data_IF_420168164891
#
_entry.id   IF_420168164891
#
_cell.length_a   1.000
_cell.length_b   1.000
_cell.length_c   1.000
_cell.angle_alpha   90.00
_cell.angle_beta   90.00
_cell.angle_gamma   90.00
#
_symmetry.space_group_name_H-M   'P 1'
#
loop_
_entity.id
_entity.type
_entity.pdbx_description
1 polymer ?
#
# COMPACT_ATOMS: atom_id res chain seq x y z
N UNK A 1 15.70 -18.20 -10.62
CA UNK A 1 16.51 -18.56 -9.75
C UNK A 1 15.75 -18.61 -8.29
N UNK A 2 15.43 -17.71 -8.02
CA UNK A 2 14.42 -17.83 -6.92
C UNK A 2 13.22 -18.89 -6.40
N UNK A 3 12.49 -19.55 -7.27
CA UNK A 3 11.26 -20.16 -7.57
C UNK A 3 11.78 -21.52 -6.88
N UNK A 4 12.51 -22.43 -7.01
CA UNK A 4 13.04 -23.59 -6.68
C UNK A 4 13.38 -23.19 -5.39
N UNK A 5 14.44 -22.18 -4.53
CA UNK A 5 14.72 -22.53 -3.33
C UNK A 5 13.98 -22.10 -2.32
N UNK A 6 12.48 -21.12 -2.89
CA UNK A 6 11.22 -20.84 -2.21
C UNK A 6 10.36 -21.88 -2.05
N UNK A 7 10.41 -22.54 -3.24
CA UNK A 7 9.40 -23.78 -3.22
C UNK A 7 10.00 -25.41 -2.14
N UNK A 8 11.23 -25.06 -2.14
CA UNK A 8 12.28 -26.27 -1.22
C UNK A 8 11.67 -25.75 0.20
N UNK A 9 11.82 -24.28 0.68
CA UNK A 9 11.91 -23.67 1.63
C UNK A 9 10.00 -23.98 2.19
N UNK A 10 9.24 -23.65 1.64
CA UNK A 10 7.43 -24.28 2.22
C UNK A 10 7.14 -25.42 2.25
N UNK A 11 8.18 -26.53 1.41
CA UNK A 11 7.62 -27.76 1.87
C UNK A 11 8.64 -28.01 2.74
N UNK A 12 9.68 -27.59 3.13
CA UNK A 12 10.49 -28.23 4.08
C UNK A 12 9.71 -27.03 5.86
N UNK A 13 9.19 -25.79 5.56
CA UNK A 13 8.00 -25.86 6.70
C UNK A 13 7.28 -26.65 7.33
N UNK A 14 6.72 -27.70 6.32
CA UNK A 14 5.60 -28.55 6.27
C UNK A 14 4.35 -27.99 5.62
N UNK A 15 4.10 -26.65 5.22
CA UNK A 15 3.01 -26.71 4.30
C UNK A 15 2.93 -27.46 3.09
N UNK A 16 1.68 -27.38 2.62
CA UNK A 16 1.45 -28.05 1.08
C UNK A 16 1.39 -27.16 0.01
N UNK A 17 2.06 -27.26 -1.00
CA UNK A 17 2.67 -26.31 -1.89
C UNK A 17 1.66 -26.96 -3.03
N UNK A 18 0.88 -26.53 -3.70
CA UNK A 18 0.12 -27.24 -5.39
C UNK A 18 0.86 -25.90 -6.17
N UNK A 19 1.21 -26.59 -7.41
CA UNK A 19 1.51 -25.93 -8.62
C UNK A 19 1.37 -26.61 -9.93
N UNK A 20 0.19 -26.03 -10.67
CA UNK A 20 -0.58 -26.74 -11.83
C UNK A 20 -0.10 -26.14 -13.06
N UNK A 21 0.48 -27.08 -13.80
CA UNK A 21 1.27 -26.59 -15.16
C UNK A 21 0.19 -26.16 -15.75
N UNK A 22 -0.08 -24.62 -16.61
CA UNK A 22 -0.72 -24.50 -16.87
C UNK A 22 -1.94 -23.23 -16.92
N UNK A 23 -2.08 -23.55 -15.24
CA UNK A 23 -3.08 -23.13 -14.21
C UNK A 23 -2.83 -21.92 -13.79
N UNK A 24 -3.26 -20.80 -13.64
CA UNK A 24 -3.11 -19.58 -12.62
C UNK A 24 -3.43 -20.09 -10.91
N UNK A 25 -2.36 -19.51 -10.41
CA UNK A 25 -2.44 -19.17 -9.22
C UNK A 25 -3.90 -19.04 -8.38
N UNK A 26 -4.33 -18.00 -8.93
CA UNK A 26 -6.18 -17.84 -8.37
C UNK A 26 -7.30 -18.82 -8.97
N UNK A 27 -6.93 -19.38 -10.15
CA UNK A 27 -7.72 -20.56 -10.33
C UNK A 27 -7.79 -21.81 -9.30
N UNK A 28 -6.58 -21.75 -8.72
CA UNK A 28 -6.31 -23.20 -8.02
C UNK A 28 -6.55 -22.73 -6.67
N UNK A 29 -6.22 -21.41 -5.96
CA UNK A 29 -7.50 -20.57 -5.07
C UNK A 29 -8.52 -21.08 -4.96
N UNK A 30 -9.11 -20.00 -5.88
CA UNK A 30 -10.29 -19.98 -6.32
C UNK A 30 -11.13 -21.38 -6.11
N UNK A 31 -10.89 -22.34 -6.77
CA UNK A 31 -11.19 -23.78 -6.50
C UNK A 31 -11.20 -24.43 -5.23
N UNK A 32 -10.05 -24.31 -4.69
CA UNK A 32 -10.31 -24.84 -3.10
C UNK A 32 -11.19 -24.25 -1.65
N UNK A 33 -11.36 -22.67 -2.16
CA UNK A 33 -11.38 -21.86 -1.52
C UNK A 33 -13.63 -22.31 -1.72
N UNK A 34 -13.65 -22.16 -3.10
CA UNK A 34 -15.13 -22.88 -3.25
C UNK A 34 -15.92 -23.96 -2.65
N UNK A 35 -15.07 -25.25 -2.95
CA UNK A 35 -14.51 -26.45 -2.16
C UNK A 35 -14.79 -26.18 -0.49
N UNK A 36 -14.01 -25.80 0.04
CA UNK A 36 -14.18 -25.38 1.37
C UNK A 36 -15.60 -24.38 1.61
N UNK A 37 -15.75 -23.48 1.08
CA UNK A 37 -16.65 -22.57 1.34
C UNK A 37 -18.13 -23.67 1.60
N UNK A 38 -18.38 -24.70 0.20
CA UNK A 38 -19.62 -25.16 -0.11
C UNK A 38 -19.39 -26.48 1.35
N UNK A 39 -18.36 -26.79 1.48
CA UNK A 39 -18.26 -27.76 2.90
C UNK A 39 -18.57 -26.75 3.94
N UNK A 40 -18.97 -25.97 4.28
CA UNK A 40 -19.49 -24.80 5.49
C UNK A 40 -17.79 -24.41 6.09
N UNK A 41 -16.51 -24.67 5.55
CA UNK A 41 -15.69 -24.16 6.32
C UNK A 41 -15.45 -22.59 6.17
N UNK A 42 -14.84 -21.94 6.91
CA UNK A 42 -14.20 -20.92 6.96
C UNK A 42 -12.74 -21.05 6.58
N UNK A 43 -12.85 -19.79 5.16
CA UNK A 43 -11.38 -19.77 4.30
C UNK A 43 -10.73 -18.08 4.75
N UNK A 44 -9.56 -18.37 4.98
CA UNK A 44 -8.47 -16.78 4.99
C UNK A 44 -7.75 -17.07 3.67
N UNK A 45 -7.83 -16.48 2.50
CA UNK A 45 -6.94 -16.15 1.28
C UNK A 45 -5.97 -14.78 1.99
N UNK A 46 -4.75 -15.48 2.10
CA UNK A 46 -3.29 -14.27 2.03
C UNK A 46 -3.33 -14.16 0.67
N UNK A 47 -4.03 -12.60 0.39
CA UNK A 47 -3.62 -11.68 -1.00
C UNK A 47 -3.60 -10.59 -1.17
N UNK A 48 -2.50 -9.59 -1.37
CA UNK A 48 -2.74 -8.26 -2.16
C UNK A 48 -3.42 -8.16 -3.55
N UNK A 49 -4.33 -9.33 -4.02
CA UNK A 49 -4.70 -9.44 -5.27
C UNK A 49 -6.34 -8.61 -5.18
N UNK A 50 -7.00 -7.47 -6.00
CA UNK A 50 -8.40 -7.17 -6.01
C UNK A 50 -9.23 -8.26 -6.97
N UNK A 51 -8.92 -8.41 -7.56
CA UNK A 51 -9.48 -9.74 -8.12
C UNK A 51 -10.30 -10.96 -7.44
N UNK A 52 -9.04 -11.50 -6.78
CA UNK A 52 -9.92 -12.00 -5.22
C UNK A 52 -11.10 -12.18 -4.60
N UNK A 53 -11.47 -10.50 -4.57
CA UNK A 53 -12.47 -10.01 -3.78
C UNK A 53 -14.13 -10.86 -4.45
N UNK A 54 -14.16 -10.95 -5.81
CA UNK A 54 -15.18 -11.94 -6.12
C UNK A 54 -15.59 -13.47 -5.07
N UNK A 55 -14.46 -13.97 -4.82
CA UNK A 55 -14.56 -15.10 -4.17
C UNK A 55 -15.15 -14.73 -2.43
N UNK A 56 -15.04 -13.27 -2.35
CA UNK A 56 -15.71 -13.46 -0.88
C UNK A 56 -17.19 -13.67 -0.42
N UNK A 57 -17.48 -14.23 0.34
CA UNK A 57 -18.53 -14.89 0.99
C UNK A 57 -18.76 -15.16 2.44
N UNK A 58 -19.54 -15.25 2.79
CA UNK A 58 -20.08 -15.83 4.57
C UNK A 58 -18.41 -16.62 5.02
N UNK A 59 -18.04 -17.42 4.35
CA UNK A 59 -17.35 -18.18 4.50
C UNK A 59 -15.66 -18.03 4.03
N UNK A 60 -15.51 -17.30 2.84
CA UNK A 60 -14.41 -16.75 2.78
C UNK A 60 -13.93 -14.82 2.94
N UNK A 61 -12.72 -14.74 3.44
CA UNK A 61 -12.64 -13.83 3.93
C UNK A 61 -11.14 -13.60 3.20
N UNK A 62 -10.28 -12.05 2.79
CA UNK A 62 -8.98 -12.30 2.11
C UNK A 62 -8.72 -11.49 3.46
N UNK A 63 -7.31 -11.48 3.38
CA UNK A 63 -6.31 -10.54 4.27
C UNK A 63 -5.06 -10.20 3.13
N UNK A 64 -4.77 -8.92 3.61
CA UNK A 64 -3.89 -8.61 2.90
C UNK A 64 -2.63 -8.21 4.04
N UNK A 65 -1.74 -9.15 4.29
CA UNK A 65 -0.74 -9.19 5.16
C UNK A 65 0.21 -7.96 5.13
N UNK A 66 0.44 -7.12 4.39
CA UNK A 66 1.07 -6.02 4.17
C UNK A 66 0.90 -4.52 4.37
N UNK A 67 -0.86 -4.79 3.92
CA UNK A 67 -1.67 -3.76 5.25
C UNK A 67 -2.23 -3.84 6.53
N UNK A 68 -2.65 -4.97 6.69
CA UNK A 68 -3.09 -5.44 7.87
C UNK A 68 -4.85 -5.57 7.63
N UNK A 69 -4.97 -5.66 6.33
CA UNK A 69 -6.61 -5.25 6.03
C UNK A 69 -7.58 -6.34 5.82
N UNK A 70 -8.27 -6.38 6.46
CA UNK A 70 -9.58 -7.84 6.37
C UNK A 70 -10.39 -7.32 5.25
N UNK A 71 -10.80 -8.63 4.57
CA UNK A 71 -12.18 -8.12 3.43
C UNK A 71 -13.25 -9.36 3.85
N UNK A 72 -13.88 -8.96 4.18
CA UNK A 72 -15.36 -9.41 4.43
C UNK A 72 -16.01 -9.09 3.24
N UNK A 73 -17.54 -9.86 3.25
CA UNK A 73 -18.74 -9.10 2.39
C UNK A 73 -18.96 -7.42 2.92
N UNK A 74 -18.72 -7.23 3.41
CA UNK A 74 -18.67 -5.37 4.23
C UNK A 74 -17.54 -4.98 3.77
N UNK A 75 -16.68 -5.45 4.06
CA UNK A 75 -15.12 -5.21 3.65
C UNK A 75 -14.92 -4.75 2.07
N UNK A 76 -15.25 -5.82 1.04
CA UNK A 76 -15.17 -5.68 -0.31
C UNK A 76 -16.43 -4.32 -0.56
N UNK A 77 -17.39 -4.55 0.04
CA UNK A 77 -18.29 -3.27 -0.05
C UNK A 77 -17.95 -2.07 0.19
N UNK A 78 -17.44 -1.21 1.07
CA UNK A 78 -16.93 0.00 1.68
C UNK A 78 -15.49 -0.16 0.77
N UNK A 79 -14.93 -1.05 0.16
CA UNK A 79 -13.52 -0.89 -0.59
C UNK A 79 -14.07 -0.56 -1.84
N UNK A 80 -14.38 -1.28 -3.05
CA UNK A 80 -15.23 -1.18 -3.92
C UNK A 80 -16.14 -0.45 -4.57
N UNK A 81 -17.14 0.05 -3.08
CA UNK A 81 -18.29 0.74 -3.62
C UNK A 81 -19.86 -0.44 -3.87
N UNK A 82 -19.00 -1.60 -4.66
CA UNK A 82 -19.98 -3.10 -5.11
C UNK A 82 -19.79 -3.87 -3.61
N UNK A 83 -20.76 -5.22 -3.71
CA UNK A 83 -20.58 -6.03 -3.68
C UNK A 83 -19.76 -7.58 -3.73
N UNK A 84 -19.54 -8.21 -3.54
CA UNK A 84 -18.44 -9.57 -3.79
C UNK A 84 -19.42 -9.72 -5.23
N UNK A 85 -20.52 -10.33 -5.02
CA UNK A 85 -21.54 -10.54 -5.74
C UNK A 85 -20.82 -9.83 -7.93
N UNK A 86 -20.78 -8.59 -7.58
CA UNK A 86 -20.84 -7.62 -8.92
C UNK A 86 -19.27 -7.14 -8.75
N UNK A 87 -18.15 -8.12 -8.48
CA UNK A 87 -16.59 -7.64 -8.48
C UNK A 87 -16.32 -8.06 -9.80
N UNK A 88 -17.11 -9.26 -10.52
CA UNK A 88 -16.23 -9.27 -11.82
C UNK A 88 -16.84 -8.69 -12.87
N UNK A 89 -18.41 -7.87 -12.67
CA UNK A 89 -18.62 -6.95 -13.36
C UNK A 89 -18.15 -5.83 -13.22
N UNK A 90 -17.49 -5.26 -12.27
CA UNK A 90 -16.56 -3.97 -11.90
C UNK A 90 -14.96 -4.46 -12.25
N UNK A 91 -14.37 -5.03 -12.79
CA UNK A 91 -13.17 -5.68 -13.35
C UNK A 91 -13.63 -5.40 -14.77
N UNK A 92 -14.74 -6.35 -15.13
CA UNK A 92 -14.94 -6.51 -16.72
C UNK A 92 -15.40 -4.67 -17.20
N UNK A 93 -15.81 -4.19 -16.89
CA UNK A 93 -16.69 -2.77 -16.85
C UNK A 93 -15.13 -1.54 -16.97
N UNK A 94 -14.16 -2.24 -15.93
CA UNK A 94 -12.97 -1.32 -15.55
C UNK A 94 -11.86 -1.38 -16.19
N UNK A 95 -11.79 -2.47 -16.61
CA UNK A 95 -10.18 -3.01 -16.81
C UNK A 95 -9.92 -3.35 -15.93
N UNK A 96 -8.28 -4.28 -16.47
CA UNK A 96 -7.21 -4.16 -15.61
C UNK A 96 -6.22 -4.07 -16.57
N UNK A 97 -5.14 -3.10 -16.49
CA UNK A 97 -3.58 -2.63 -17.05
C UNK A 97 -2.47 -3.45 -16.64
N UNK A 98 -3.36 -4.31 -15.04
CA UNK A 98 -1.99 -5.25 -15.04
C UNK A 98 -1.91 -6.82 -15.47
N UNK A 99 -3.12 -6.88 -16.05
CA UNK A 99 -3.44 -8.41 -16.56
C UNK A 99 -3.69 -7.68 -17.56
N UNK A 100 -3.78 -6.68 -18.21
CA UNK A 100 -4.23 -6.57 -19.86
C UNK A 100 -5.31 -6.99 -20.25
N UNK A 101 -6.62 -7.15 -19.09
CA UNK A 101 -8.10 -6.45 -19.73
C UNK A 101 -8.18 -5.37 -19.64
N UNK A 102 -9.12 -5.50 -21.01
CA UNK A 102 -9.25 -4.15 -21.93
C UNK A 102 -10.61 -3.17 -21.33
N UNK A 103 -11.49 -3.64 -20.58
CA UNK A 103 -12.60 -3.00 -20.35
C UNK A 103 -13.40 -2.49 -21.20
N UNK A 104 -14.22 -1.36 -20.74
CA UNK A 104 -14.91 -0.37 -21.33
C UNK A 104 -14.31 0.90 -21.91
N UNK A 105 -13.83 1.08 -23.37
CA UNK A 105 -13.36 1.91 -23.39
C UNK A 105 -14.19 3.40 -22.76
N UNK A 106 -12.99 4.16 -21.90
CA UNK A 106 -13.46 5.47 -20.88
C UNK A 106 -14.30 5.28 -19.93
N UNK A 107 -14.48 4.19 -19.70
CA UNK A 107 -15.36 3.50 -17.95
C UNK A 107 -13.92 3.65 -16.95
N UNK A 108 -13.98 4.46 -16.16
CA UNK A 108 -12.90 3.73 -15.21
C UNK A 108 -13.90 3.94 -13.46
N UNK A 109 -13.27 3.62 -12.36
CA UNK A 109 -14.14 3.10 -11.20
C UNK A 109 -15.50 3.72 -11.06
N UNK A 110 -15.11 4.76 -10.80
CA UNK A 110 -16.64 5.36 -10.64
C UNK A 110 -17.85 5.34 -11.25
N UNK A 111 -17.32 5.75 -12.60
CA UNK A 111 -18.54 5.33 -14.05
C UNK A 111 -19.12 3.48 -13.37
N UNK A 112 -18.20 2.54 -13.28
CA UNK A 112 -18.51 1.23 -13.22
C UNK A 112 -19.38 1.03 -11.92
N UNK A 113 -18.71 1.70 -10.62
CA UNK A 113 -19.83 2.00 -9.10
C UNK A 113 -20.84 2.58 -9.97
N UNK A 114 -20.95 3.76 -10.28
CA UNK A 114 -22.36 4.00 -10.25
C UNK A 114 -23.31 4.05 -11.48
N UNK A 115 -22.70 2.60 -11.89
CA UNK A 115 -23.96 1.82 -13.45
C UNK A 115 -24.17 0.51 -12.58
N UNK A 116 -22.51 0.23 -11.58
CA UNK A 116 -23.56 -1.18 -11.18
C UNK A 116 -24.57 -0.81 -9.66
N UNK A 117 -24.26 0.06 -8.89
CA UNK A 117 -25.11 0.11 -7.62
C UNK A 117 -26.09 0.88 -8.21
N UNK A 118 -26.62 1.66 -9.48
CA UNK A 118 -28.12 2.13 -9.88
C UNK A 118 -28.80 1.24 -10.62
N UNK A 119 -28.21 0.34 -11.20
CA UNK A 119 -28.94 -0.58 -12.34
C UNK A 119 -28.58 -1.52 -11.76
N UNK A 120 -27.39 -2.49 -11.34
CA UNK A 120 -27.11 -3.92 -11.59
C UNK A 120 -26.26 -4.65 -12.34
N UNK A 121 -25.68 -5.82 -12.13
CA UNK A 121 -24.81 -6.96 -13.05
C UNK A 121 -25.13 -6.24 -14.30
N UNK A 122 -23.54 -6.55 -15.66
CA UNK A 122 -23.86 -6.49 -16.87
C UNK A 122 -24.52 -6.99 -17.15
N UNK A 123 -25.17 -8.01 -17.04
CA UNK A 123 -26.48 -8.37 -18.25
C UNK A 123 -27.79 -7.39 -17.90
N UNK A 124 -27.79 -7.21 -16.33
CA UNK A 124 -29.24 -5.62 -15.81
C UNK A 124 -28.81 -4.25 -17.09
N UNK A 125 -27.40 -4.12 -17.37
CA UNK A 125 -27.19 -3.01 -17.72
C UNK A 125 -27.59 -3.16 -19.37
N UNK A 126 -27.82 -4.58 -19.96
CA UNK A 126 -28.12 -4.59 -21.22
C UNK A 126 -29.45 -4.68 -21.25
N UNK A 127 -29.99 -5.49 -20.21
CA UNK A 127 -31.83 -5.14 -20.08
C UNK A 127 -31.97 -4.25 -20.07
N UNK A 128 -31.39 -2.84 -19.18
CA UNK A 128 -31.75 -1.68 -18.70
C UNK A 128 -31.27 0.04 -19.63
N UNK A 129 -30.60 -0.66 -20.62
CA UNK A 129 -29.17 0.33 -21.42
C UNK A 129 -30.18 1.58 -21.15
N UNK A 130 -30.92 1.60 -21.40
CA UNK A 130 -31.67 3.04 -21.80
C UNK A 130 -31.90 3.92 -20.47
N UNK A 131 -31.96 3.09 -19.18
CA UNK A 131 -31.84 4.02 -17.95
C UNK A 131 -30.71 4.41 -17.43
N UNK A 132 -29.33 3.62 -18.02
CA UNK A 132 -28.19 4.35 -17.90
C UNK A 132 -28.01 6.05 -17.95
N UNK A 133 -28.90 6.92 -18.78
CA UNK A 133 -28.54 8.17 -19.01
C UNK A 133 -29.23 9.00 -17.73
N UNK A 134 -30.02 8.15 -17.47
CA UNK A 134 -30.93 8.61 -15.81
C UNK A 134 -29.93 9.14 -14.53
N UNK A 135 -28.42 8.16 -14.63
CA UNK A 135 -27.65 8.04 -13.60
C UNK A 135 -26.92 9.30 -12.71
N UNK A 136 -27.05 10.08 -14.47
CA UNK A 136 -26.46 11.55 -13.75
C UNK A 136 -25.41 11.47 -13.91
N UNK A 137 -24.17 10.47 -13.84
CA UNK A 137 -23.04 10.75 -13.93
C UNK A 137 -21.83 11.27 -15.14
N UNK A 138 -21.42 11.48 -14.90
CA UNK A 138 -20.80 12.15 -16.49
C UNK A 138 -20.21 11.13 -17.18
N UNK A 139 -20.45 11.82 -18.45
CA UNK A 139 -20.96 10.80 -19.72
C UNK A 139 -22.11 9.35 -19.54
N UNK A 140 -23.04 9.73 -19.25
CA UNK A 140 -23.81 8.78 -18.57
C UNK A 140 -24.90 8.46 -20.01
N UNK A 141 -25.47 9.47 -21.01
CA UNK A 141 -25.92 9.60 -22.13
C UNK A 141 -25.04 9.08 -23.41
N UNK A 142 -23.52 8.71 -23.14
CA UNK A 142 -22.85 8.09 -24.21
C UNK A 142 -22.65 6.65 -24.00
N UNK A 143 -22.87 6.17 -22.72
CA UNK A 143 -22.21 4.80 -22.31
C UNK A 143 -23.25 3.71 -22.95
N UNK A 144 -24.34 3.98 -23.15
CA UNK A 144 -25.56 3.01 -23.84
C UNK A 144 -24.73 2.52 -25.19
N UNK A 145 -24.79 3.49 -26.29
CA UNK A 145 -24.03 3.37 -27.42
C UNK A 145 -22.44 2.64 -27.38
N UNK A 146 -21.54 2.81 -26.40
CA UNK A 146 -20.39 2.46 -26.20
C UNK A 146 -20.63 0.88 -25.34
N UNK A 147 -21.95 0.33 -24.67
CA UNK A 147 -21.96 -0.84 -24.94
C UNK A 147 -22.09 -1.74 -25.90
N UNK A 148 -23.30 -0.90 -26.60
CA UNK A 148 -23.08 -1.61 -28.05
C UNK A 148 -22.68 -1.62 -28.90
N UNK A 149 -21.19 -0.92 -29.00
CA UNK A 149 -20.30 -1.03 -29.88
C UNK A 149 -19.00 -1.73 -29.52
N UNK A 150 -18.58 -1.96 -27.96
CA UNK A 150 -17.74 -2.68 -27.35
C UNK A 150 -17.99 -3.84 -26.68
N UNK A 151 -19.54 -4.57 -26.91
CA UNK A 151 -20.04 -5.57 -26.06
C UNK A 151 -19.21 -7.09 -26.38
N UNK A 152 -18.21 -7.47 -27.32
CA UNK A 152 -17.31 -8.36 -27.58
C UNK A 152 -16.51 -8.42 -26.92
N UNK A 153 -15.85 -6.91 -26.53
CA UNK A 153 -14.43 -6.73 -25.82
C UNK A 153 -15.00 -6.80 -24.43
N UNK A 154 -16.07 -6.24 -23.89
CA UNK A 154 -16.62 -6.05 -22.64
C UNK A 154 -16.78 -7.92 -21.97
N UNK A 155 -17.51 -8.51 -22.68
CA UNK A 155 -17.46 -10.14 -22.86
C UNK A 155 -16.08 -10.73 -22.81
N UNK A 156 -15.48 -10.41 -23.16
CA UNK A 156 -14.06 -10.82 -23.20
C UNK A 156 -13.52 -10.55 -21.71
N UNK A 157 -13.60 -9.13 -21.31
CA UNK A 157 -13.32 -8.31 -20.32
C UNK A 157 -13.85 -9.30 -19.00
N UNK A 158 -15.41 -9.83 -19.26
CA UNK A 158 -15.82 -10.37 -17.86
C UNK A 158 -15.52 -11.58 -17.96
N UNK A 159 -14.91 -12.50 -19.12
CA UNK A 159 -14.27 -13.73 -18.96
C UNK A 159 -13.02 -13.76 -18.51
N UNK A 160 -12.25 -12.90 -18.86
CA UNK A 160 -10.60 -12.88 -18.28
C UNK A 160 -10.66 -12.47 -16.39
N UNK A 161 -11.49 -11.41 -16.39
CA UNK A 161 -11.55 -11.11 -15.19
C UNK A 161 -12.02 -12.53 -14.52
N UNK A 162 -12.95 -13.80 -14.51
CA UNK A 162 -13.52 -14.45 -14.02
C UNK A 162 -12.50 -15.74 -13.20
N UNK A 163 -12.04 -15.35 -12.24
CA UNK A 163 -11.39 -16.53 -11.75
C UNK A 163 -12.18 -17.85 -12.17
N UNK A 164 -11.91 -19.10 -12.39
CA UNK A 164 -12.19 -19.92 -12.81
C UNK A 164 -12.28 -21.15 -11.21
N UNK A 165 -13.56 -21.87 -10.80
CA UNK A 165 -13.11 -22.41 -9.49
C UNK A 165 -13.57 -24.15 -9.87
N UNK A 166 -13.65 -24.43 -11.19
CA UNK A 166 -14.18 -26.07 -11.20
C UNK A 166 -12.44 -26.40 -11.55
N UNK A 167 -10.95 -26.25 -11.66
CA UNK A 167 -9.68 -26.49 -11.72
C UNK A 167 -9.82 -28.00 -11.44
N UNK A 168 -9.22 -29.11 -12.09
CA UNK A 168 -9.09 -30.48 -11.63
C UNK A 168 -7.78 -30.20 -11.37
N UNK A 169 -7.68 -30.40 -9.54
CA UNK A 169 -6.68 -30.27 -8.41
C UNK A 169 -6.00 -32.04 -8.10
N UNK A 170 -5.17 -32.10 -8.14
CA UNK A 170 -4.33 -33.95 -7.51
C UNK A 170 -4.80 -34.13 -6.26
N UNK A 171 -5.13 -32.70 -5.47
CA UNK A 171 -5.90 -33.27 -4.11
C UNK A 171 -7.13 -32.33 -3.81
N UNK A 172 -7.94 -32.72 -2.75
CA UNK A 172 -9.07 -32.33 -2.04
C UNK A 172 -8.57 -31.23 -1.23
N UNK A 173 -9.15 -30.28 -0.73
CA UNK A 173 -9.67 -29.41 -0.04
C UNK A 173 -8.73 -30.20 1.33
N UNK A 174 -9.57 -30.99 1.78
CA UNK A 174 -9.30 -31.40 3.17
C UNK A 174 -8.28 -32.47 3.04
N UNK A 175 -7.32 -32.80 2.12
CA UNK A 175 -6.47 -33.66 2.26
C UNK A 175 -4.91 -32.23 2.49
N UNK A 176 -5.44 -31.15 2.47
CA UNK A 176 -4.11 -30.13 2.45
C UNK A 176 -4.05 -30.18 3.93
N UNK A 177 -3.11 -30.82 4.32
CA UNK A 177 -2.60 -30.73 5.93
C UNK A 177 -0.92 -30.11 6.01
N UNK A 178 -1.16 -29.28 7.37
CA UNK A 178 0.36 -28.74 7.74
C UNK A 178 0.92 -29.93 8.59
N UNK A 179 2.41 -30.08 8.14
CA UNK A 179 3.29 -31.34 8.81
C UNK A 179 4.12 -30.72 9.50
N UNK A 180 4.97 -31.59 10.34
CA UNK A 180 5.65 -30.48 10.83
C UNK A 180 6.86 -30.10 10.31
N UNK A 181 7.55 -29.45 10.54
CA UNK A 181 8.43 -28.59 9.85
C UNK A 181 10.20 -29.65 10.31
N UNK A 182 10.48 -29.91 8.90
CA UNK A 182 12.13 -30.07 8.74
C UNK A 182 13.15 -28.90 9.26
N UNK A 183 13.49 -28.85 10.31
CA UNK A 183 14.33 -28.28 11.03
C UNK A 183 15.74 -28.18 10.06
N UNK A 184 16.40 -29.64 10.51
CA UNK A 184 17.52 -29.62 9.41
C UNK A 184 17.82 -29.01 7.89
N UNK A 185 16.70 -29.40 7.58
CA UNK A 185 16.61 -28.62 5.63
C UNK A 185 16.35 -27.41 5.85
N UNK A 186 15.57 -26.70 6.83
CA UNK A 186 15.10 -25.59 6.68
C UNK A 186 16.89 -24.51 6.86
N UNK A 187 17.20 -25.05 7.89
CA UNK A 187 18.57 -24.38 8.50
C UNK A 187 19.35 -24.54 7.30
N UNK A 188 20.06 -25.37 6.62
CA UNK A 188 20.56 -25.59 5.59
C UNK A 188 20.23 -24.39 4.40
N UNK A 189 18.56 -24.36 3.85
CA UNK A 189 18.53 -23.88 3.11
C UNK A 189 18.13 -22.26 3.23
N UNK A 190 18.25 -21.79 4.59
CA UNK A 190 18.33 -20.46 5.18
C UNK A 190 19.80 -20.06 4.96
N UNK A 191 20.27 -20.84 5.60
CA UNK A 191 22.02 -20.97 5.24
C UNK A 191 22.45 -20.50 3.76
N UNK A 192 21.94 -21.45 2.74
CA UNK A 192 22.18 -21.36 1.57
C UNK A 192 21.94 -19.73 0.69
N UNK A 193 20.63 -19.25 1.29
CA UNK A 193 19.80 -18.65 0.79
C UNK A 193 20.59 -17.13 1.74
N UNK A 194 21.39 -17.08 2.57
CA UNK A 194 22.53 -16.11 3.72
C UNK A 194 21.27 -15.50 4.74
N UNK A 195 20.07 -15.92 4.84
CA UNK A 195 19.15 -15.44 5.78
C UNK A 195 19.46 -16.07 7.33
N UNK A 196 20.06 -15.35 7.85
CA UNK A 196 21.09 -14.99 8.95
C UNK A 196 20.09 -15.12 10.18
N UNK A 197 18.98 -14.51 10.16
CA UNK A 197 18.28 -14.73 11.25
C UNK A 197 17.39 -15.79 11.27
N UNK A 198 16.50 -15.97 9.86
CA UNK A 198 15.79 -17.26 10.18
C UNK A 198 16.28 -18.56 10.35
N UNK A 199 18.24 -18.32 9.87
CA UNK A 199 19.01 -19.38 9.94
C UNK A 199 18.85 -19.78 11.50
N UNK A 200 19.09 -18.86 12.52
CA UNK A 200 19.61 -18.25 13.79
C UNK A 200 18.12 -19.13 14.45
N UNK A 201 17.06 -18.53 14.05
CA UNK A 201 15.45 -18.88 15.15
C UNK A 201 15.09 -20.40 14.95
N UNK A 202 15.86 -21.34 13.33
CA UNK A 202 15.35 -22.47 13.32
C UNK A 202 16.23 -23.29 13.83
N UNK A 203 17.47 -23.04 14.33
CA UNK A 203 18.34 -23.83 14.81
C UNK A 203 18.29 -23.58 16.24
N UNK A 204 17.69 -22.86 16.90
CA UNK A 204 17.33 -22.63 18.14
C UNK A 204 15.88 -23.44 18.36
N UNK A 205 14.68 -23.10 17.33
CA UNK A 205 13.61 -24.54 17.43
C UNK A 205 13.79 -26.09 17.78
N UNK A 206 14.76 -25.84 16.73
CA UNK A 206 15.44 -27.55 15.96
C UNK A 206 15.59 -28.36 17.41
N UNK A 207 16.31 -27.12 18.02
CA UNK A 207 17.06 -27.68 19.37
C UNK A 207 16.20 -28.20 20.43
N UNK A 208 15.25 -27.18 20.38
CA UNK A 208 13.74 -27.21 21.57
C UNK A 208 12.80 -28.29 21.22
N UNK A 209 12.65 -28.77 19.58
CA UNK A 209 12.17 -30.07 18.98
C UNK A 209 12.53 -31.31 19.73
N UNK A 210 14.16 -31.54 19.32
CA UNK A 210 14.65 -32.44 20.11
C UNK A 210 14.85 -32.60 21.10
N UNK A 211 14.70 -31.58 22.02
CA UNK A 211 14.34 -31.93 23.18
C UNK A 211 12.92 -32.11 23.99
N UNK A 212 11.96 -31.68 22.99
CA UNK A 212 10.71 -32.23 23.66
C UNK A 212 10.33 -33.62 23.23
N UNK A 213 10.94 -34.37 22.48
CA UNK A 213 10.48 -35.74 21.97
C UNK A 213 10.81 -36.50 23.50
N UNK A 214 11.87 -35.63 24.10
CA UNK A 214 12.38 -36.80 25.19
C UNK A 214 11.62 -36.28 26.91
N UNK A 215 10.82 -35.42 26.86
CA UNK A 215 9.88 -35.13 27.37
C UNK A 215 8.42 -34.97 27.79
N UNK A 216 7.62 -35.38 28.81
CA UNK A 216 6.08 -35.71 28.28
C UNK A 216 5.48 -34.81 28.86
N UNK A 217 4.29 -33.70 28.17
CA UNK A 217 3.45 -33.22 28.13
C UNK A 217 3.34 -32.29 29.43
N UNK A 218 3.78 -30.88 29.62
CA UNK A 218 3.41 -29.80 30.52
C UNK A 218 3.02 -28.87 29.65
N UNK A 219 1.82 -28.41 29.87
CA UNK A 219 0.72 -27.00 29.87
C UNK A 219 1.38 -25.57 29.51
N UNK A 220 0.34 -25.64 28.22
CA UNK A 220 0.51 -24.15 28.08
C UNK A 220 0.74 -22.93 29.00
N UNK A 221 1.89 -22.26 28.86
CA UNK A 221 1.83 -20.95 29.27
C UNK A 221 1.79 -19.98 28.31
N UNK A 222 0.40 -18.97 28.57
CA UNK A 222 -0.38 -18.47 27.84
C UNK A 222 1.16 -17.35 28.03
N UNK A 223 1.89 -16.57 26.86
CA UNK A 223 2.71 -15.34 26.61
C UNK A 223 1.21 -14.28 27.08
N UNK A 224 1.52 -13.33 27.99
CA UNK A 224 0.72 -12.32 27.89
C UNK A 224 1.09 -11.33 26.91
N UNK A 225 -0.07 -10.38 26.31
CA UNK A 225 0.15 -10.28 25.25
C UNK A 225 0.52 -8.69 25.85
N UNK A 226 1.38 -8.46 25.50
CA UNK A 226 2.01 -6.87 25.93
C UNK A 226 0.80 -5.87 25.87
N UNK A 227 0.10 -5.30 26.78
CA UNK A 227 -0.54 -4.50 26.68
C UNK A 227 -0.44 -3.08 25.57
N UNK A 228 -1.42 -2.76 24.79
CA UNK A 228 -1.36 -1.85 23.81
C UNK A 228 -0.79 -0.21 24.78
N UNK A 229 0.11 0.30 24.38
CA UNK A 229 0.80 1.14 25.04
C UNK A 229 -0.69 2.47 25.10
N UNK A 230 -0.96 3.20 25.31
CA UNK A 230 -2.32 4.39 25.90
C UNK A 230 -2.02 4.63 24.41
N UNK A 231 -3.44 4.35 23.54
CA UNK A 231 -3.27 5.18 21.95
C UNK A 231 -3.40 6.81 22.29
N UNK A 232 -2.23 7.83 22.11
CA UNK A 232 -2.38 9.24 22.26
C UNK A 232 -3.35 9.67 21.06
N UNK A 233 -4.54 10.42 21.67
CA UNK A 233 -5.35 10.86 20.86
C UNK A 233 -5.06 11.82 19.81
N UNK A 234 -4.73 11.66 19.05
CA UNK A 234 -4.00 12.52 18.09
C UNK A 234 -5.25 13.48 17.15
N UNK A 235 -6.44 13.32 17.46
CA UNK A 235 -7.10 14.32 16.72
C UNK A 235 -7.27 16.00 17.21
N UNK A 236 -6.42 16.29 17.87
CA UNK A 236 -6.31 17.90 18.06
C UNK A 236 -4.98 18.06 17.86
N UNK A 237 -4.60 18.00 16.75
CA UNK A 237 -2.95 18.58 16.10
C UNK A 237 -3.05 20.89 16.38
N UNK A 238 -2.75 20.98 17.68
CA UNK A 238 -2.67 22.65 17.60
C UNK A 238 -1.58 22.85 16.66
N UNK A 239 -2.56 23.71 15.78
CA UNK A 239 -2.04 24.32 14.81
C UNK A 239 -1.67 25.72 14.64
N UNK A 240 -2.23 26.41 15.79
CA UNK A 240 -1.90 27.98 16.21
C UNK A 240 -0.38 28.21 15.78
N UNK A 241 0.77 27.47 15.91
CA UNK A 241 2.18 27.38 15.77
C UNK A 241 2.68 27.54 14.48
N UNK A 242 1.24 27.35 13.07
CA UNK A 242 1.72 27.14 11.88
C UNK A 242 1.78 28.67 10.80
N UNK A 243 2.51 29.24 10.16
CA UNK A 243 3.15 30.24 9.98
C UNK A 243 3.27 30.11 8.37
N UNK A 244 2.80 30.99 7.45
CA UNK A 244 2.74 31.14 6.22
C UNK A 244 3.99 32.24 5.83
N UNK A 245 5.20 32.20 5.70
CA UNK A 245 6.28 33.61 5.32
C UNK A 245 5.96 33.84 3.94
N UNK A 246 5.54 34.97 4.10
CA UNK A 246 5.24 36.32 2.88
C UNK A 246 6.34 37.24 2.73
N UNK A 247 6.89 37.73 3.25
CA UNK A 247 7.94 38.96 3.88
C UNK A 247 8.94 38.81 4.30
N UNK A 248 10.26 39.58 4.11
CA UNK A 248 11.72 39.65 4.39
C UNK A 248 11.85 39.44 6.05
N UNK A 249 11.08 40.18 6.60
CA UNK A 249 11.29 40.03 8.14
C UNK A 249 10.66 38.75 8.82
N UNK A 250 9.46 38.38 8.37
CA UNK A 250 9.51 37.40 8.85
C UNK A 250 10.18 36.13 8.40
N UNK A 251 10.89 35.97 7.15
CA UNK A 251 11.75 35.14 6.28
C UNK A 251 13.20 35.32 7.17
N UNK A 252 13.82 36.39 7.69
CA UNK A 252 14.87 36.92 8.53
C UNK A 252 14.68 36.39 10.30
N UNK A 253 13.51 35.80 10.48
CA UNK A 253 12.98 35.36 11.74
C UNK A 253 13.10 34.16 11.70
N UNK A 254 12.59 33.18 10.37
CA UNK A 254 12.96 31.96 10.30
C UNK A 254 14.07 31.67 9.88
N UNK A 255 15.30 32.25 9.10
CA UNK A 255 16.46 31.75 9.13
C UNK A 255 17.20 31.89 10.63
N UNK A 256 16.53 32.72 11.44
CA UNK A 256 17.47 32.97 13.07
C UNK A 256 16.74 31.24 13.73
N UNK A 257 15.76 30.91 13.65
CA UNK A 257 15.32 29.87 14.42
C UNK A 257 15.84 28.63 13.71
N UNK A 258 15.73 28.47 12.69
CA UNK A 258 15.93 27.31 11.54
C UNK A 258 17.95 27.44 12.34
N UNK A 259 18.74 28.47 12.23
CA UNK A 259 20.15 28.33 12.47
C UNK A 259 20.16 28.07 14.28
N UNK A 260 19.50 28.38 15.18
CA UNK A 260 19.75 27.74 16.34
C UNK A 260 18.64 26.43 16.50
N UNK A 261 17.86 26.01 15.92
CA UNK A 261 17.08 24.80 16.13
C UNK A 261 18.48 23.68 16.10
N UNK A 262 18.33 22.80 17.15
CA UNK A 262 19.05 21.51 17.55
C UNK A 262 18.69 20.54 16.23
N UNK A 263 17.78 20.80 15.31
CA UNK A 263 17.29 19.37 14.50
C UNK A 263 16.02 20.55 13.91
N UNK A 264 16.28 20.42 12.38
CA UNK A 264 14.69 20.56 11.58
C UNK A 264 14.69 19.55 10.78
N UNK A 265 13.18 19.91 10.98
CA UNK A 265 12.05 18.83 9.67
C UNK A 265 12.12 19.60 9.12
N UNK A 266 12.74 19.35 7.29
CA UNK A 266 12.71 20.08 5.76
C UNK A 266 11.97 18.92 5.49
N UNK A 267 11.43 19.49 3.75
CA UNK A 267 10.58 19.17 2.56
C UNK A 267 10.67 20.35 1.89
N UNK A 268 10.38 19.62 0.66
CA UNK A 268 10.86 20.46 -0.58
C UNK A 268 9.13 20.27 -1.47
N UNK A 269 8.35 21.57 -2.06
CA UNK A 269 7.24 21.09 -2.70
C UNK A 269 7.53 21.72 -3.99
N UNK A 270 7.30 20.82 -4.85
CA UNK A 270 7.70 20.83 -6.23
C UNK A 270 6.60 20.49 -7.11
N UNK A 271 7.19 21.16 -8.84
CA UNK A 271 5.56 20.76 -9.39
C UNK A 271 5.47 19.21 -10.28
N UNK A 272 6.87 18.56 -10.06
CA UNK A 272 6.81 17.29 -10.35
C UNK A 272 7.48 15.85 -9.73
N UNK A 273 6.97 15.18 -9.74
CA UNK A 273 8.13 13.80 -9.00
C UNK A 273 9.55 13.12 -9.61
N UNK A 274 9.40 14.13 -10.61
CA UNK A 274 10.87 13.73 -11.46
C UNK A 274 11.40 15.36 -11.45
N UNK A 275 12.25 14.46 -10.45
CA UNK A 275 13.55 15.66 -9.92
C UNK A 275 14.50 15.90 -10.85
N UNK A 276 14.36 15.40 -12.15
CA UNK A 276 15.36 16.16 -12.94
C UNK A 276 14.49 17.67 -13.94
N UNK A 277 13.33 17.67 -13.82
CA UNK A 277 12.51 18.37 -14.11
C UNK A 277 11.38 19.36 -12.96
N UNK A 278 11.39 18.45 -12.05
CA UNK A 278 10.88 19.22 -10.65
C UNK A 278 11.17 20.98 -10.34
N UNK A 279 10.15 21.83 -10.51
CA UNK A 279 10.39 23.28 -9.92
C UNK A 279 9.87 23.69 -8.57
N UNK A 280 11.14 24.06 -7.65
CA UNK A 280 10.80 24.34 -6.64
C UNK A 280 9.40 25.66 -6.12
N UNK A 281 8.79 25.04 -5.61
CA UNK A 281 7.07 25.73 -5.37
C UNK A 281 7.10 26.04 -4.27
N UNK A 282 7.57 25.44 -2.99
CA UNK A 282 7.54 25.91 -1.69
C UNK A 282 8.60 25.16 -0.93
N UNK A 283 8.82 25.09 0.41
CA UNK A 283 9.24 24.42 1.20
C UNK A 283 8.56 24.95 2.59
N UNK A 284 8.38 23.80 3.59
CA UNK A 284 7.87 23.30 4.67
C UNK A 284 9.13 23.53 5.71
N UNK A 285 9.55 23.61 7.09
CA UNK A 285 10.14 23.95 8.13
C UNK A 285 9.67 23.09 9.60
N UNK A 286 9.84 22.44 10.17
CA UNK A 286 9.66 22.66 11.60
C UNK A 286 10.46 21.73 12.06
N UNK A 287 10.54 22.62 13.62
CA UNK A 287 11.56 22.59 14.40
C UNK A 287 11.27 21.82 16.01
N UNK A 288 9.82 21.66 16.23
CA UNK A 288 8.80 21.39 17.47
C UNK A 288 7.78 20.93 17.11
N UNK A 289 6.71 20.08 17.93
CA UNK A 289 5.58 19.61 17.31
C UNK A 289 4.90 20.99 17.68
N UNK A 290 3.69 21.20 16.85
CA UNK A 290 2.98 22.39 16.62
C UNK A 290 3.58 23.82 16.08
N UNK A 291 4.73 23.45 15.86
CA UNK A 291 5.56 24.49 15.13
C UNK A 291 6.03 24.47 13.92
N UNK A 292 5.65 24.85 12.75
CA UNK A 292 6.11 24.87 12.02
C UNK A 292 5.74 26.27 10.67
N UNK A 293 6.66 26.23 9.66
CA UNK A 293 6.79 27.47 8.24
C UNK A 293 6.34 26.79 7.17
N UNK A 294 5.99 27.21 6.64
CA UNK A 294 5.54 27.15 4.98
C UNK A 294 6.03 28.46 4.21
N UNK A 295 7.32 28.12 2.80
CA UNK A 295 7.72 29.12 2.47
C UNK A 295 7.29 29.18 0.93
N UNK A 296 6.29 29.88 0.57
CA UNK A 296 5.93 29.59 -1.14
C UNK A 296 7.03 30.49 -1.39
N UNK A 297 7.25 30.21 -2.79
CA UNK A 297 8.33 30.73 -3.73
C UNK A 297 7.71 30.58 -5.19
N UNK A 298 6.75 29.96 -5.66
CA UNK A 298 6.83 29.10 -6.77
C UNK A 298 5.14 29.04 -7.12
N UNK A 299 4.27 29.60 -6.56
CA UNK A 299 2.77 29.41 -6.69
C UNK A 299 2.31 29.82 -7.63
N UNK A 300 1.67 29.72 -8.83
CA UNK A 300 0.43 30.75 -9.97
C UNK A 300 -0.72 30.52 -10.05
N UNK A 301 -1.57 29.70 -9.51
CA UNK A 301 -2.34 29.62 -9.15
C UNK A 301 -3.26 31.00 -9.31
N UNK A 302 -4.93 30.77 -9.62
CA UNK A 302 -5.50 31.95 -9.70
C UNK A 302 -5.48 32.34 -8.18
N UNK A 303 -4.98 33.81 -7.86
CA UNK A 303 -4.96 34.44 -6.71
C UNK A 303 -4.31 34.12 -5.78
N UNK A 304 -3.15 33.58 -6.28
CA UNK A 304 -1.79 33.30 -5.24
C UNK A 304 -1.73 34.57 -4.20
N UNK A 305 -1.57 34.78 -3.36
CA UNK A 305 -0.61 35.59 -2.35
C UNK A 305 0.80 36.07 -3.25
N UNK A 306 1.05 37.51 -3.23
CA UNK A 306 2.13 38.11 -3.35
C UNK A 306 3.53 36.91 -2.58
N UNK A 307 4.89 36.56 -2.99
CA UNK A 307 5.55 35.66 -2.61
C UNK A 307 6.64 36.33 -2.73
N UNK A 308 7.99 35.68 -1.87
CA UNK A 308 9.41 36.14 -2.25
C UNK A 308 9.75 35.66 -3.48
N UNK A 309 11.20 36.04 -4.18
CA UNK A 309 11.50 35.80 -5.37
C UNK A 309 12.15 34.64 -4.66
N UNK A 310 12.25 33.30 -5.23
CA UNK A 310 12.91 32.05 -5.31
C UNK A 310 14.50 32.51 -5.49
N UNK A 311 14.95 33.12 -6.28
CA UNK A 311 16.16 33.81 -5.91
C UNK A 311 17.02 34.29 -5.03
N UNK A 312 15.72 34.97 -4.13
CA UNK A 312 16.53 35.93 -2.84
C UNK A 312 16.21 34.85 -1.91
N UNK A 313 15.60 34.13 -2.09
CA UNK A 313 15.37 33.21 -1.09
C UNK A 313 16.30 31.78 -1.12
N UNK A 314 16.74 31.51 -1.97
CA UNK A 314 17.58 30.43 -2.24
C UNK A 314 18.92 31.10 -1.70
N UNK A 315 19.42 32.39 -2.03
CA UNK A 315 21.13 32.84 -2.15
C UNK A 315 20.86 33.23 -0.24
N UNK A 316 19.48 33.33 0.17
CA UNK A 316 19.77 33.27 1.73
C UNK A 316 19.50 32.32 2.70
N UNK A 317 19.02 31.08 1.86
CA UNK A 317 19.01 29.72 2.83
C UNK A 317 19.81 29.10 2.34
N UNK A 318 20.73 29.34 1.39
CA UNK A 318 22.01 28.44 0.90
C UNK A 318 22.91 28.19 2.22
N UNK A 319 23.40 29.10 2.70
CA UNK A 319 24.59 28.87 3.68
C UNK A 319 23.63 27.93 4.68
N UNK A 320 22.75 28.24 5.34
CA UNK A 320 21.96 26.73 6.62
C UNK A 320 22.41 25.91 5.46
N UNK A 321 21.10 25.64 4.04
CA UNK A 321 21.39 24.51 3.56
C UNK A 321 22.04 23.05 3.01
N UNK A 322 23.38 24.03 3.27
CA UNK A 322 24.95 23.67 2.89
C UNK A 322 25.80 23.32 4.25
N UNK A 323 25.26 23.80 5.35
CA UNK A 323 25.84 24.15 6.52
C UNK A 323 26.14 22.45 7.38
N UNK A 324 27.03 21.64 7.35
CA UNK A 324 26.66 20.12 8.13
C UNK A 324 26.43 19.61 9.64
N UNK A 325 26.87 21.38 9.96
CA UNK A 325 26.21 21.92 11.17
C UNK A 325 25.05 21.61 11.96
N UNK A 326 24.14 22.27 10.98
CA UNK A 326 22.32 22.33 10.90
C UNK A 326 22.28 21.29 10.67
N UNK A 327 21.20 20.47 11.91
CA UNK A 327 21.14 19.42 11.84
C UNK A 327 19.60 19.11 10.89
N UNK A 328 19.29 18.09 10.00
CA UNK A 328 17.84 18.19 8.98
C UNK A 328 17.69 16.79 9.59
N UNK A 329 16.08 17.02 9.36
CA UNK A 329 15.72 15.19 9.38
C UNK A 329 14.40 15.39 8.44
N UNK A 330 14.25 14.74 7.29
CA UNK A 330 12.66 14.76 6.11
C UNK A 330 12.52 13.35 5.78
N UNK A 331 11.40 13.23 4.76
CA UNK A 331 11.48 11.95 4.55
C UNK A 331 11.62 11.64 3.18
N UNK A 332 12.80 10.74 2.65
CA UNK A 332 13.33 10.53 1.52
C UNK A 332 13.81 11.71 0.49
N UNK A 333 14.69 12.27 2.08
CA UNK A 333 15.71 13.46 1.47
C UNK A 333 16.57 13.43 -0.06
N UNK A 334 16.78 12.33 -0.56
CA UNK A 334 17.70 12.28 -1.70
C UNK A 334 16.77 12.57 -2.95
N UNK A 335 15.47 12.81 -2.47
CA UNK A 335 14.69 13.68 -3.76
C UNK A 335 15.04 15.52 -3.63
N UNK A 336 14.83 15.95 -2.27
CA UNK A 336 14.95 17.07 -2.29
C UNK A 336 16.46 17.20 -2.47
N UNK A 337 17.68 16.89 -2.11
CA UNK A 337 18.51 16.61 -2.54
C UNK A 337 18.83 17.12 -3.70
N UNK A 338 18.24 16.04 -4.80
CA UNK A 338 18.28 16.14 -6.15
C UNK A 338 17.64 17.40 -6.93
N UNK A 339 16.71 17.91 -6.13
CA UNK A 339 15.97 19.17 -6.58
C UNK A 339 16.76 20.31 -6.28
N UNK A 340 17.11 20.43 -5.19
CA UNK A 340 18.25 21.75 -4.99
C UNK A 340 19.34 21.30 -5.58
N UNK A 341 19.94 20.52 -5.75
CA UNK A 341 21.20 20.49 -6.27
C UNK A 341 20.95 21.27 -8.18
N UNK A 342 20.14 21.55 -8.40
CA UNK A 342 19.81 21.79 -9.68
C UNK A 342 19.15 23.33 -9.74
N UNK A 343 19.50 23.86 -8.37
CA UNK A 343 19.97 25.52 -8.26
C UNK A 343 21.28 25.66 -7.55
N UNK A 344 22.29 24.74 -7.70
CA UNK A 344 23.76 24.68 -7.01
C UNK A 344 24.04 24.76 -5.36
N UNK A 345 23.23 24.06 -5.12
CA UNK A 345 22.51 23.58 -3.99
C UNK A 345 22.84 22.02 -3.28
N UNK A 346 23.85 22.44 -2.55
CA UNK A 346 24.57 20.61 -1.94
C UNK A 346 23.38 20.40 -0.45
N UNK A 347 22.70 20.11 -0.59
CA UNK A 347 21.83 19.70 0.86
C UNK A 347 22.89 18.79 1.93
N UNK A 348 23.66 19.58 3.34
CA UNK A 348 23.93 19.16 3.87
C UNK A 348 23.57 19.00 5.57
N UNK A 349 24.09 18.15 6.71
CA UNK A 349 23.29 17.91 7.78
C UNK A 349 22.26 17.56 8.07
N UNK A 350 22.08 16.29 6.95
CA UNK A 350 21.23 14.93 7.16
C UNK A 350 21.56 14.30 8.08
N UNK A 351 20.93 13.73 9.04
CA UNK A 351 20.90 13.48 10.25
C UNK A 351 19.75 12.12 10.59
N UNK A 352 18.96 12.36 9.56
CA UNK A 352 17.71 10.91 9.82
C UNK A 352 16.58 11.39 8.61
N UNK A 353 16.47 10.07 7.99
CA UNK A 353 15.70 10.13 6.62
C UNK A 353 14.25 9.04 7.19
N UNK A 354 13.60 9.57 7.32
CA UNK A 354 12.39 8.53 8.02
C UNK A 354 11.89 7.45 7.01
N UNK A 355 12.40 7.59 5.78
CA UNK A 355 11.73 6.54 4.38
C UNK A 355 12.61 5.62 4.88
N UNK A 356 14.32 5.96 5.13
CA UNK A 356 15.51 5.13 5.08
C UNK A 356 15.47 4.51 6.05
N UNK A 357 14.89 5.07 7.55
CA UNK A 357 15.19 4.61 8.74
C UNK A 357 13.89 3.34 8.99
N UNK A 358 12.67 3.49 8.58
CA UNK A 358 11.68 2.93 8.51
C UNK A 358 12.21 1.32 7.29
N UNK A 359 12.41 1.84 6.65
CA UNK A 359 13.03 1.00 5.29
C UNK A 359 13.88 -0.41 6.21
N UNK A 360 14.99 0.32 6.77
CA UNK A 360 16.00 -0.78 7.78
C UNK A 360 15.47 -1.14 8.70
N UNK A 361 14.37 -0.62 9.54
CA UNK A 361 14.09 -1.25 11.01
C UNK A 361 12.97 -1.91 10.47
N UNK A 362 12.39 -2.20 9.71
CA UNK A 362 11.03 -3.71 8.57
C UNK A 362 11.36 -3.03 7.61
N UNK A 363 11.72 -3.38 6.68
CA UNK A 363 11.74 -3.58 5.19
C UNK A 363 10.48 -4.18 4.54
N UNK A 364 9.66 -4.68 5.33
CA UNK A 364 8.38 -5.26 5.22
C UNK A 364 7.18 -5.01 5.55
N UNK A 365 7.26 -3.66 6.37
CA UNK A 365 6.14 -3.41 7.39
C UNK A 365 5.17 -2.37 6.80
N UNK A 366 5.30 -1.49 5.75
CA UNK A 366 4.25 -0.40 5.22
C UNK A 366 5.17 -0.15 3.79
N UNK A 367 4.69 0.66 3.11
CA UNK A 367 5.30 1.57 2.32
C UNK A 367 6.38 2.26 2.58
N UNK A 368 6.72 2.89 3.38
CA UNK A 368 6.91 3.56 4.02
C UNK A 368 7.45 4.88 3.65
N UNK A 369 6.17 5.21 2.82
CA UNK A 369 5.54 6.53 2.82
C UNK A 369 5.38 7.75 3.92
N UNK A 370 5.30 8.61 3.77
CA UNK A 370 4.69 9.36 4.86
C UNK A 370 3.78 9.37 5.89
N UNK A 371 2.77 9.11 4.88
CA UNK A 371 0.97 8.72 5.40
C UNK A 371 1.44 7.39 5.88
N UNK A 372 1.70 6.74 5.26
CA UNK A 372 1.72 4.89 5.96
C UNK A 372 2.15 4.92 7.58
N UNK A 373 3.03 6.21 7.57
CA UNK A 373 4.34 6.08 8.79
C UNK A 373 3.55 6.93 10.05
N UNK A 374 2.40 8.33 9.16
CA UNK A 374 2.07 9.02 10.47
C UNK A 374 0.69 8.11 10.87
N UNK A 375 0.32 7.32 9.68
CA UNK A 375 -1.02 6.57 10.35
C UNK A 375 -0.49 5.38 11.08
N UNK A 376 0.79 4.80 11.11
CA UNK A 376 1.35 3.46 12.29
C UNK A 376 2.02 4.46 12.91
N UNK A 377 3.00 5.10 12.96
CA UNK A 377 3.66 5.75 14.21
C UNK A 377 2.96 6.62 14.99
N UNK A 378 1.89 7.48 14.92
CA UNK A 378 1.47 8.95 15.11
C UNK A 378 -0.20 8.37 15.09
N UNK A 379 -0.44 7.28 14.35
CA UNK A 379 -2.34 7.33 14.28
C UNK A 379 -2.91 8.50 13.38
N UNK A 380 -1.92 9.34 12.71
CA UNK A 380 -2.66 10.57 12.39
C UNK A 380 -2.64 10.03 10.83
N UNK A 381 -3.82 9.99 10.63
CA UNK A 381 -4.22 10.22 8.85
C UNK A 381 -4.00 11.70 8.18
N UNK A 382 -2.95 11.43 7.65
CA UNK A 382 -3.02 13.02 6.62
C UNK A 382 -3.87 13.19 5.62
N UNK A 383 -3.86 14.63 5.13
CA UNK A 383 -5.17 15.07 4.17
C UNK A 383 -4.99 14.40 2.77
#
# INVERSE_FOLDING_TARGET
YQIEPLHQIIKAMGLPLLCISGVEADDVIGTLATQASSAGRHVLISTGDKDMAQLVNQHVTLINTMTDTLLDPVGVRKKFGVGPELIIDFLALMGDKADNIPGLPGVGEKTAQAMLQGIGAISDLYQRIDEIAALGFRGSKTIADKLREFEPQLMLSYQLATIKIDVELPMQFHELSITAPNYPELAALFAQCEFKRWHAEVNAQGVVANNLQAAPALAASTEQAKAPEPAINHDQIDRSGYQTIFDEAAFAQLLTTLTEAPLVSFDTETTSLDYMQAELVGMSFATAPGQAWYLPVGHDYLGAPEQLSLSFVLAQLKPWLENPACAKVGQNLKYDQSVLARYDIALKGIQFDTMLESYVLNSVATRHDMDSLAEKYLGHKTI
#
